data_IF_871387192261
#
_entry.id   IF_871387192261
#
_cell.length_a   1.000
_cell.length_b   1.000
_cell.length_c   1.000
_cell.angle_alpha   90.00
_cell.angle_beta   90.00
_cell.angle_gamma   90.00
#
_symmetry.space_group_name_H-M   'P 1'
#
loop_
_entity.id
_entity.type
_entity.pdbx_description
1 polymer ?
#
# COMPACT_ATOMS: atom_id res chain seq x y z
N UNK A 1 -2.13 -17.61 -2.39
CA UNK A 1 -3.57 -17.50 -2.47
C UNK A 1 -4.00 -16.94 -3.82
N UNK A 2 -5.05 -16.94 -4.83
CA UNK A 2 -5.43 -16.33 -5.92
C UNK A 2 -7.05 -16.44 -5.88
N UNK A 3 -7.20 -15.65 -6.21
CA UNK A 3 -9.16 -15.44 -5.93
C UNK A 3 -9.73 -15.00 -7.73
N UNK A 4 -9.84 -16.08 -8.37
CA UNK A 4 -10.65 -16.14 -9.75
C UNK A 4 -11.61 -16.05 -10.12
N UNK A 5 -12.39 -15.21 -10.54
CA UNK A 5 -14.13 -15.41 -10.82
C UNK A 5 -14.00 -14.41 -12.25
N UNK A 6 -15.06 -14.48 -12.75
CA UNK A 6 -15.69 -13.24 -14.03
C UNK A 6 -16.24 -11.65 -13.48
N UNK A 7 -16.06 -11.17 -14.41
CA UNK A 7 -16.35 -9.61 -13.88
C UNK A 7 -17.25 -9.46 -13.26
N UNK A 8 -17.74 -8.59 -12.39
CA UNK A 8 -19.28 -8.63 -11.11
C UNK A 8 -19.25 -9.52 -10.17
N UNK A 9 -18.46 -10.59 -10.40
CA UNK A 9 -18.49 -11.56 -9.16
C UNK A 9 -18.00 -11.15 -7.82
N UNK A 10 -18.05 -9.81 -7.39
CA UNK A 10 -17.94 -9.45 -6.01
C UNK A 10 -16.71 -9.63 -5.61
N UNK A 11 -15.49 -9.80 -6.31
CA UNK A 11 -13.99 -9.99 -5.80
C UNK A 11 -13.23 -9.03 -5.34
N UNK A 12 -13.82 -7.50 -5.88
CA UNK A 12 -13.39 -6.41 -5.27
C UNK A 12 -13.98 -6.28 -3.81
N UNK A 13 -15.08 -6.36 -4.08
CA UNK A 13 -16.23 -6.46 -2.49
C UNK A 13 -15.35 -7.42 -1.88
N UNK A 14 -15.25 -8.49 -2.14
CA UNK A 14 -14.25 -8.99 -0.99
C UNK A 14 -13.35 -9.11 -0.17
N UNK A 15 -12.22 -8.05 -1.31
CA UNK A 15 -10.87 -7.27 -0.92
C UNK A 15 -11.65 -6.03 0.25
N UNK A 16 -12.78 -5.44 -0.07
CA UNK A 16 -13.15 -4.25 0.77
C UNK A 16 -13.39 -4.84 1.89
N UNK A 17 -14.53 -6.19 2.15
CA UNK A 17 -15.04 -6.86 3.17
C UNK A 17 -13.30 -7.39 3.74
N UNK A 18 -12.73 -7.65 3.19
CA UNK A 18 -11.50 -8.45 4.17
C UNK A 18 -10.52 -7.34 4.51
N UNK A 19 -10.55 -6.42 4.08
CA UNK A 19 -9.57 -4.58 4.65
C UNK A 19 -10.84 -4.35 6.02
N UNK A 20 -11.51 -4.57 6.33
CA UNK A 20 -12.57 -4.03 7.02
C UNK A 20 -13.24 -2.62 6.38
N UNK A 21 -13.32 -2.10 5.52
CA UNK A 21 -13.83 -1.37 4.72
C UNK A 21 -15.54 -1.29 4.50
N UNK A 22 -15.96 -2.39 3.90
CA UNK A 22 -17.47 -2.80 4.76
C UNK A 22 -17.66 -3.65 5.20
N UNK A 23 -18.69 -2.84 6.09
CA UNK A 23 -18.74 -3.71 7.78
C UNK A 23 -19.86 -4.47 7.23
N UNK A 24 -21.03 -4.45 6.71
CA UNK A 24 -22.11 -4.95 6.54
C UNK A 24 -22.33 -6.27 5.87
N UNK A 25 -21.69 -7.30 6.55
CA UNK A 25 -21.61 -8.73 5.75
C UNK A 25 -21.99 -9.39 7.37
N UNK A 26 -22.26 -11.02 7.01
CA UNK A 26 -22.89 -11.76 7.62
C UNK A 26 -21.51 -13.01 8.25
N UNK A 27 -21.35 -13.00 8.71
CA UNK A 27 -20.22 -14.02 9.61
C UNK A 27 -18.99 -13.82 10.32
N UNK A 28 -18.10 -13.82 10.48
CA UNK A 28 -16.36 -13.59 11.07
C UNK A 28 -15.06 -13.99 10.05
N UNK A 29 -14.95 -12.35 10.30
CA UNK A 29 -13.43 -12.55 9.49
C UNK A 29 -12.02 -12.60 10.32
N UNK A 30 -11.29 -13.57 10.51
CA UNK A 30 -10.39 -13.15 11.53
C UNK A 30 -9.21 -13.25 10.99
N UNK A 31 -8.37 -12.10 11.67
CA UNK A 31 -6.49 -11.89 11.10
C UNK A 31 -5.69 -12.31 12.20
N UNK A 32 -4.85 -13.27 12.33
CA UNK A 32 -3.89 -14.30 13.24
C UNK A 32 -4.88 -14.29 14.30
N UNK A 33 -5.82 -15.15 13.96
CA UNK A 33 -6.48 -15.53 15.18
C UNK A 33 -7.35 -14.92 15.84
N UNK A 34 -7.67 -13.71 15.96
CA UNK A 34 -8.22 -12.47 16.35
C UNK A 34 -9.44 -11.60 15.49
N UNK A 35 -10.64 -11.38 15.61
CA UNK A 35 -11.52 -10.75 14.70
C UNK A 35 -10.93 -9.75 14.22
N UNK A 36 -11.21 -9.15 12.88
CA UNK A 36 -10.57 -8.01 12.26
C UNK A 36 -11.61 -7.02 13.29
N UNK A 37 -12.88 -6.93 13.66
CA UNK A 37 -13.27 -5.67 14.24
C UNK A 37 -12.57 -5.20 15.69
N UNK A 38 -12.34 -6.37 16.18
CA UNK A 38 -11.58 -5.87 17.46
C UNK A 38 -10.00 -5.25 17.37
N UNK A 39 -9.20 -4.87 16.12
CA UNK A 39 -8.43 -4.27 15.78
C UNK A 39 -8.69 -2.65 15.92
N UNK A 40 -7.82 -1.98 16.44
CA UNK A 40 -7.83 -0.16 15.98
C UNK A 40 -7.58 -0.17 14.93
N UNK A 41 -8.03 0.83 13.96
CA UNK A 41 -8.16 0.96 12.73
C UNK A 41 -6.24 1.05 11.99
N UNK A 42 -5.62 1.87 13.17
CA UNK A 42 -4.16 1.73 12.81
C UNK A 42 -3.24 0.56 12.85
N UNK A 43 -3.58 -0.40 13.92
CA UNK A 43 -3.14 -1.64 14.23
C UNK A 43 -3.46 -2.44 12.83
N UNK A 44 -4.42 -2.47 12.47
CA UNK A 44 -4.89 -3.46 11.45
C UNK A 44 -4.34 -3.07 10.19
N UNK A 45 -4.43 -1.53 9.41
CA UNK A 45 -3.81 -1.29 8.35
C UNK A 45 -1.82 -1.52 8.52
N UNK A 46 -1.50 -1.11 9.76
CA UNK A 46 -0.02 -2.01 9.86
C UNK A 46 0.33 -3.61 9.19
N UNK A 47 -1.21 -4.21 9.35
CA UNK A 47 -0.73 -5.82 9.03
C UNK A 47 -1.31 -6.21 7.96
N UNK A 48 -2.40 -5.15 6.93
CA UNK A 48 -2.96 -5.81 6.10
C UNK A 48 -3.01 -4.43 5.20
N UNK A 49 -2.78 -4.58 3.71
CA UNK A 49 -2.92 -3.24 2.85
C UNK A 49 -3.80 -3.72 1.72
N UNK A 50 -4.22 -2.88 0.97
CA UNK A 50 -4.59 -2.61 -0.70
C UNK A 50 -3.65 -2.06 -1.56
N UNK A 51 -3.03 -3.04 -2.37
CA UNK A 51 -2.78 -2.72 -3.50
C UNK A 51 -3.73 -2.60 -5.03
N UNK A 52 -4.08 -1.15 -5.63
CA UNK A 52 -4.91 -1.24 -6.60
C UNK A 52 -4.49 -1.69 -7.95
N UNK A 53 -5.20 -2.11 -8.73
CA UNK A 53 -5.48 -2.43 -10.33
C UNK A 53 -4.79 -1.04 -10.81
N UNK A 54 -4.88 -0.05 -10.57
CA UNK A 54 -4.76 1.07 -11.28
C UNK A 54 -3.86 1.89 -9.85
N UNK A 55 -2.15 1.52 -10.12
CA UNK A 55 -1.49 2.43 -9.04
C UNK A 55 -1.00 3.71 -9.45
N UNK A 56 -1.28 4.27 -10.99
CA UNK A 56 -0.98 5.65 -11.12
C UNK A 56 -2.11 6.92 -10.55
N UNK A 57 -3.35 6.07 -9.96
CA UNK A 57 -4.24 7.33 -9.30
C UNK A 57 -3.64 7.73 -7.60
N UNK A 58 -2.46 6.56 -7.54
CA UNK A 58 -2.14 7.08 -6.32
C UNK A 58 -0.48 7.98 -5.83
N UNK A 59 -0.37 8.42 -6.85
CA UNK A 59 1.07 8.70 -7.23
C UNK A 59 0.55 10.45 -6.63
N UNK A 60 1.54 11.33 -5.63
CA UNK A 60 1.29 12.59 -5.33
C UNK A 60 2.12 13.82 -5.98
N UNK A 61 3.60 13.08 -6.36
CA UNK A 61 4.50 13.49 -7.15
C UNK A 61 5.29 12.58 -8.04
N UNK A 62 5.63 13.58 -9.39
CA UNK A 62 6.30 13.47 -10.45
C UNK A 62 7.71 12.99 -10.47
N UNK A 63 7.98 12.49 -8.97
CA UNK A 63 9.72 12.22 -8.84
C UNK A 63 9.58 11.20 -7.65
N UNK A 64 10.30 10.32 -8.05
CA UNK A 64 10.15 8.95 -7.29
C UNK A 64 10.55 9.42 -5.85
N UNK A 65 11.71 9.60 -5.48
CA UNK A 65 12.09 10.74 -3.73
C UNK A 65 11.16 11.44 -3.28
N UNK A 66 10.49 12.09 -4.05
CA UNK A 66 9.91 13.34 -3.25
C UNK A 66 8.51 12.16 -3.44
N UNK A 67 8.03 11.03 -4.10
CA UNK A 67 6.67 9.98 -2.98
C UNK A 67 6.82 9.69 -2.38
N UNK A 68 8.20 9.07 -2.13
CA UNK A 68 8.85 8.13 -0.66
C UNK A 68 8.62 9.28 0.58
N UNK A 69 9.16 10.46 0.19
CA UNK A 69 9.44 11.09 0.85
C UNK A 69 8.16 12.26 1.81
N UNK A 70 7.10 11.84 0.72
CA UNK A 70 5.61 12.33 1.12
C UNK A 70 4.67 11.55 1.69
N UNK A 71 5.11 10.00 1.40
CA UNK A 71 4.10 8.96 2.00
C UNK A 71 4.99 8.85 3.48
N UNK A 72 6.11 9.54 4.14
CA UNK A 72 6.57 9.35 5.23
C UNK A 72 6.52 10.89 6.14
N UNK A 73 5.93 11.92 5.48
CA UNK A 73 5.32 13.35 5.92
C UNK A 73 4.45 12.83 7.41
N UNK A 74 3.81 11.79 7.32
CA UNK A 74 2.47 11.23 8.26
C UNK A 74 3.31 11.07 9.59
N UNK A 75 4.74 10.53 9.02
CA UNK A 75 5.37 9.47 10.73
C UNK A 75 5.88 10.83 11.01
N UNK A 76 5.78 10.39 12.39
CA UNK A 76 6.88 11.53 13.69
C UNK A 76 8.21 10.87 13.29
N UNK A 77 8.91 11.67 12.75
CA UNK A 77 10.64 11.35 12.40
C UNK A 77 11.46 12.60 11.71
N UNK A 78 12.26 12.78 12.28
CA UNK A 78 13.29 13.91 12.38
C UNK A 78 13.49 13.97 10.41
N UNK A 79 14.03 14.84 10.03
CA UNK A 79 13.90 15.15 8.43
C UNK A 79 14.84 14.47 8.16
N UNK A 80 16.72 14.16 8.89
CA UNK A 80 17.51 13.18 8.20
C UNK A 80 16.99 12.02 8.64
N UNK A 81 16.38 11.40 9.52
CA UNK A 81 15.84 10.04 9.93
C UNK A 81 14.88 9.60 8.42
N UNK A 82 13.68 11.10 7.96
CA UNK A 82 12.78 10.68 6.47
C UNK A 82 14.11 10.40 5.33
N UNK A 83 15.14 11.30 5.41
CA UNK A 83 15.72 10.90 3.77
C UNK A 83 16.54 9.66 4.03
N UNK A 84 17.28 9.31 5.47
CA UNK A 84 17.72 7.83 5.13
C UNK A 84 17.19 6.82 5.17
N UNK A 85 16.03 7.10 5.63
CA UNK A 85 14.95 5.62 5.13
C UNK A 85 14.39 6.21 3.57
N UNK A 86 14.12 7.19 2.63
CA UNK A 86 14.12 7.18 1.50
C UNK A 86 15.34 6.65 0.87
N UNK A 87 16.47 6.85 1.32
CA UNK A 87 17.47 6.14 0.47
C UNK A 87 17.79 5.18 0.44
N UNK A 88 17.42 4.19 1.99
CA UNK A 88 17.28 3.06 1.94
C UNK A 88 16.57 2.39 0.97
N UNK A 89 15.47 2.81 0.85
CA UNK A 89 14.14 2.15 0.17
C UNK A 89 14.23 2.06 -1.46
N UNK A 90 15.57 3.35 -1.55
CA UNK A 90 16.15 3.86 -3.11
C UNK A 90 16.78 2.02 -3.46
N UNK A 91 17.80 2.15 -2.13
CA UNK A 91 19.23 1.28 -2.30
C UNK A 91 18.52 -0.51 -2.46
N UNK A 92 17.21 -0.70 -1.44
CA UNK A 92 16.63 -1.93 -1.84
C UNK A 92 15.96 -2.33 -2.89
N UNK A 93 15.38 -1.27 -3.81
CA UNK A 93 14.66 -1.67 -5.10
C UNK A 93 15.50 -1.46 -6.15
N UNK A 94 16.87 -1.17 -5.97
CA UNK A 94 18.19 -1.35 -7.12
C UNK A 94 17.91 -0.14 -8.03
N UNK A 95 16.90 0.80 -7.45
CA UNK A 95 16.11 1.95 -8.34
C UNK A 95 17.03 3.21 -8.24
N UNK A 96 18.39 2.54 -8.16
CA UNK A 96 19.37 4.20 -7.74
C UNK A 96 18.92 5.50 -9.42
N UNK A 97 19.21 4.59 -10.15
CA UNK A 97 18.94 5.23 -11.29
C UNK A 97 18.08 5.99 -11.53
N UNK A 98 16.84 5.80 -11.39
CA UNK A 98 15.18 5.76 -11.21
C UNK A 98 14.98 7.02 -10.35
N UNK A 99 15.86 7.20 -9.30
CA UNK A 99 15.57 8.46 -8.02
C UNK A 99 15.08 9.74 -8.33
N UNK A 100 15.57 9.80 -9.40
CA UNK A 100 14.71 11.32 -10.22
C UNK A 100 14.00 10.53 -11.78
N UNK A 101 13.58 9.59 -11.83
CA UNK A 101 12.61 9.16 -12.54
C UNK A 101 11.21 9.32 -12.08
N UNK A 102 10.36 9.85 -12.92
CA UNK A 102 8.72 9.97 -13.21
C UNK A 102 8.26 8.68 -12.92
N UNK A 103 7.37 8.72 -11.60
CA UNK A 103 6.66 7.69 -10.77
C UNK A 103 5.86 6.69 -11.96
N UNK A 104 5.11 7.69 -13.20
CA UNK A 104 4.55 7.13 -14.21
C UNK A 104 5.45 6.39 -15.39
N UNK A 105 6.68 6.66 -15.00
CA UNK A 105 7.23 5.52 -16.17
C UNK A 105 8.12 4.59 -15.88
N UNK A 106 7.44 4.26 -13.95
CA UNK A 106 7.89 2.79 -13.69
C UNK A 106 7.41 1.44 -14.14
N UNK A 107 8.05 0.34 -14.64
CA UNK A 107 7.38 -0.91 -15.12
C UNK A 107 6.28 -0.93 -13.45
N UNK A 108 5.18 -1.59 -14.39
CA UNK A 108 4.08 -1.66 -13.29
C UNK A 108 4.60 -2.75 -12.16
N UNK A 109 5.47 -3.39 -12.28
CA UNK A 109 6.08 -4.44 -11.06
C UNK A 109 6.70 -3.57 -10.36
N UNK A 110 7.27 -2.77 -10.82
CA UNK A 110 8.74 -1.43 -9.38
C UNK A 110 7.21 -0.38 -9.38
N UNK A 111 6.19 -0.08 -9.71
CA UNK A 111 5.22 0.60 -9.32
C UNK A 111 4.44 -0.03 -7.87
N UNK A 112 4.44 -1.35 -7.65
CA UNK A 112 3.88 -2.29 -6.83
C UNK A 112 4.55 -2.78 -5.79
N UNK A 113 5.75 -2.52 -6.04
CA UNK A 113 7.15 -3.31 -4.93
C UNK A 113 7.23 -1.78 -3.63
#
# INVERSE_FOLDING_TARGET
MAILGPNGAGKSTLSHVMLHLYRNYEGSIRLDGKPIKSYKKKDFFHKAGLVFQNTEWQFVSYVVEEELYYSLKKFKMSKEEKVAKVDNFIKQFNSENQRKANPYLLSQGQKED
#
